data_IF_223799952340
#
_entry.id   IF_223799952340
#
_cell.length_a   1.000
_cell.length_b   1.000
_cell.length_c   1.000
_cell.angle_alpha   90.00
_cell.angle_beta   90.00
_cell.angle_gamma   90.00
#
_symmetry.space_group_name_H-M   'P 1'
#
loop_
_entity.id
_entity.type
_entity.pdbx_description
1 polymer ?
#
# COMPACT_ATOMS: atom_id res chain seq x y z
N UNK A 1 -15.02 -38.92 10.93
CA UNK A 1 -15.16 -37.74 11.66
C UNK A 1 -15.75 -37.04 10.21
N UNK A 2 -17.02 -36.94 10.03
CA UNK A 2 -17.17 -35.38 9.25
C UNK A 2 -16.87 -34.35 9.88
N UNK A 3 -15.89 -33.51 9.50
CA UNK A 3 -15.65 -32.10 9.58
C UNK A 3 -16.77 -31.30 9.24
N UNK A 4 -16.95 -30.49 10.67
CA UNK A 4 -18.74 -29.37 10.43
C UNK A 4 -18.26 -28.36 9.56
N UNK A 5 -18.69 -28.18 8.61
CA UNK A 5 -18.11 -27.09 8.25
C UNK A 5 -19.66 -25.68 8.84
N UNK A 6 -18.65 -25.08 9.23
CA UNK A 6 -19.31 -23.64 9.95
C UNK A 6 -19.22 -22.90 8.93
N UNK A 7 -19.86 -21.71 9.70
CA UNK A 7 -19.98 -19.77 9.37
C UNK A 7 -18.64 -19.77 8.84
N UNK A 8 -18.14 -19.40 7.92
CA UNK A 8 -16.60 -18.80 7.69
C UNK A 8 -16.78 -16.90 7.79
N UNK A 9 -15.91 -16.26 8.42
CA UNK A 9 -15.69 -14.90 8.60
C UNK A 9 -14.98 -14.87 7.04
N UNK A 10 -15.26 -13.61 6.18
CA UNK A 10 -14.76 -13.67 5.15
C UNK A 10 -13.80 -12.14 5.57
N UNK A 11 -12.72 -12.41 5.20
CA UNK A 11 -11.83 -10.87 5.20
C UNK A 11 -11.26 -10.98 3.57
N UNK A 12 -11.30 -9.51 3.31
CA UNK A 12 -10.85 -8.97 1.91
C UNK A 12 -10.28 -8.22 2.16
N UNK A 13 -8.93 -8.52 1.09
CA UNK A 13 -7.83 -8.04 0.86
C UNK A 13 -7.73 -7.28 -0.34
N UNK A 14 -8.39 -5.98 -0.48
CA UNK A 14 -8.34 -5.25 -1.30
C UNK A 14 -7.03 -4.37 -1.81
N UNK A 15 -6.23 -4.81 -3.31
CA UNK A 15 -5.17 -4.08 -3.13
C UNK A 15 -4.62 -3.59 -4.53
N UNK A 16 -4.00 -2.39 -4.80
CA UNK A 16 -3.87 -2.02 -6.05
C UNK A 16 -2.92 -3.12 -6.52
N UNK A 17 -2.18 -3.06 -7.83
CA UNK A 17 -1.10 -3.86 -8.46
C UNK A 17 0.19 -3.81 -7.87
N UNK A 18 0.81 -4.99 -7.75
CA UNK A 18 2.37 -4.84 -7.28
C UNK A 18 2.24 -4.58 -5.77
N UNK A 19 1.26 -4.44 -4.65
CA UNK A 19 1.64 -4.12 -3.31
C UNK A 19 1.54 -5.07 -2.52
N UNK A 20 2.54 -6.06 -2.72
CA UNK A 20 2.82 -7.75 -2.48
C UNK A 20 1.55 -8.51 -1.59
N UNK A 21 0.40 -7.87 -2.46
CA UNK A 21 -0.96 -8.64 -1.97
C UNK A 21 -0.76 -10.57 -2.01
N UNK A 22 -0.02 -10.99 -3.15
CA UNK A 22 0.02 -12.04 -2.92
C UNK A 22 1.34 -12.94 -2.09
N UNK A 23 1.64 -11.97 -1.54
CA UNK A 23 2.86 -12.54 -0.21
C UNK A 23 1.99 -12.35 1.11
N UNK A 24 1.39 -11.07 0.94
CA UNK A 24 0.15 -11.05 2.25
C UNK A 24 -0.73 -12.05 2.36
N UNK A 25 -1.09 -13.08 0.92
CA UNK A 25 -1.83 -14.02 1.06
C UNK A 25 -0.84 -15.68 1.56
N UNK A 26 -0.04 -15.59 0.67
CA UNK A 26 0.86 -16.60 1.51
C UNK A 26 1.41 -16.52 3.07
N UNK A 27 1.42 -15.40 3.89
CA UNK A 27 1.49 -14.89 4.80
C UNK A 27 0.12 -15.78 5.71
N UNK A 28 -1.26 -14.72 5.37
CA UNK A 28 -2.39 -15.44 6.00
C UNK A 28 -2.62 -17.41 5.77
N UNK A 29 -2.13 -17.84 4.73
CA UNK A 29 -2.16 -18.88 4.51
C UNK A 29 -1.98 -19.95 5.19
N UNK A 30 -0.32 -19.83 6.04
CA UNK A 30 0.26 -20.22 7.59
C UNK A 30 -0.26 -20.21 8.63
N UNK A 31 -1.83 -19.40 8.77
CA UNK A 31 -2.44 -19.29 10.01
C UNK A 31 -3.26 -20.35 9.87
N UNK A 32 -3.47 -21.12 11.05
CA UNK A 32 -3.96 -22.49 11.70
C UNK A 32 -5.57 -22.18 11.51
N UNK A 33 -5.84 -20.86 11.59
CA UNK A 33 -7.65 -20.34 11.38
C UNK A 33 -7.61 -19.85 9.90
N UNK A 34 -7.22 -19.69 9.11
CA UNK A 34 -7.56 -19.32 8.02
C UNK A 34 -7.34 -19.81 6.58
N UNK A 35 -7.77 -20.59 5.91
CA UNK A 35 -7.83 -20.57 4.38
C UNK A 35 -8.13 -19.27 3.25
N UNK A 36 -7.19 -19.20 2.60
CA UNK A 36 -7.25 -18.21 1.12
C UNK A 36 -7.69 -18.43 0.01
N UNK A 37 -8.21 -17.25 -0.61
CA UNK A 37 -8.69 -17.48 -1.95
C UNK A 37 -8.29 -16.37 -2.53
N UNK A 38 -7.38 -17.25 -3.98
CA UNK A 38 -6.35 -15.82 -4.90
C UNK A 38 -7.50 -15.77 -6.09
N UNK A 39 -7.71 -14.33 -5.89
CA UNK A 39 -8.83 -13.55 -6.94
C UNK A 39 -10.00 -14.28 -7.19
N UNK A 40 -10.93 -14.94 -6.29
CA UNK A 40 -12.01 -14.96 -6.77
C UNK A 40 -13.21 -14.53 -7.20
N UNK A 41 -12.94 -13.44 -7.32
CA UNK A 41 -14.14 -12.49 -8.84
C UNK A 41 -13.27 -12.43 -10.12
N UNK A 42 -12.44 -12.97 -10.59
CA UNK A 42 -11.33 -13.06 -11.53
C UNK A 42 -11.84 -13.25 -13.03
N UNK A 43 -12.53 -14.10 -12.71
CA UNK A 43 -13.63 -14.85 -13.80
C UNK A 43 -14.85 -13.54 -14.48
N UNK A 44 -15.46 -13.38 -12.97
CA UNK A 44 -16.65 -12.33 -13.22
C UNK A 44 -16.06 -10.29 -14.00
N UNK A 45 -14.64 -10.58 -13.10
CA UNK A 45 -14.60 -9.15 -14.01
C UNK A 45 -13.74 -9.76 -15.42
N UNK A 46 -13.50 -10.70 -16.21
CA UNK A 46 -12.89 -10.64 -17.33
C UNK A 46 -13.75 -10.96 -18.34
N UNK A 47 -15.01 -11.24 -17.52
CA UNK A 47 -16.76 -11.82 -18.95
C UNK A 47 -17.52 -10.39 -18.49
N UNK A 48 -17.01 -9.55 -17.54
CA UNK A 48 -18.14 -8.27 -17.53
C UNK A 48 -17.20 -7.86 -18.68
N UNK A 49 -15.62 -7.27 -18.12
CA UNK A 49 -15.06 -5.87 -18.90
C UNK A 49 -14.12 -6.62 -20.53
N UNK A 50 -14.51 -8.04 -20.76
CA UNK A 50 -14.06 -8.31 -21.89
C UNK A 50 -12.25 -8.47 -21.98
N UNK A 51 -11.55 -7.96 -21.14
CA UNK A 51 -10.27 -7.57 -20.79
C UNK A 51 -9.22 -8.99 -21.34
N UNK A 52 -8.56 -8.26 -22.27
CA UNK A 52 -7.53 -9.53 -23.22
C UNK A 52 -6.28 -9.89 -22.24
N UNK A 53 -6.48 -11.26 -21.72
CA UNK A 53 -5.80 -11.52 -20.64
C UNK A 53 -4.77 -13.29 -21.32
N UNK A 54 -3.60 -13.04 -20.65
CA UNK A 54 -2.90 -14.63 -21.37
C UNK A 54 -3.50 -15.90 -20.71
N UNK A 55 -3.94 -16.01 -19.51
CA UNK A 55 -4.33 -16.72 -19.14
C UNK A 55 -6.43 -16.60 -19.10
N UNK A 56 -7.18 -16.25 -20.09
CA UNK A 56 -8.23 -15.17 -20.07
C UNK A 56 -9.07 -17.04 -20.57
N UNK A 57 -8.94 -17.46 -21.34
CA UNK A 57 -9.84 -18.75 -21.68
C UNK A 57 -9.94 -20.28 -20.57
N UNK A 58 -8.60 -19.85 -19.65
CA UNK A 58 -8.39 -21.03 -18.97
C UNK A 58 -9.19 -20.34 -17.87
N UNK A 59 -9.13 -19.33 -17.28
CA UNK A 59 -9.75 -18.69 -15.99
C UNK A 59 -11.14 -18.90 -16.56
N UNK A 60 -11.88 -18.72 -17.70
CA UNK A 60 -13.16 -18.16 -17.59
C UNK A 60 -13.66 -19.86 -17.66
N UNK A 61 -13.20 -21.02 -17.67
CA UNK A 61 -13.25 -22.05 -17.91
C UNK A 61 -13.04 -23.03 -16.34
N UNK A 62 -12.44 -22.26 -16.10
CA UNK A 62 -11.76 -23.38 -14.37
C UNK A 62 -12.75 -22.59 -13.15
N UNK A 63 -13.53 -21.52 -13.34
CA UNK A 63 -13.89 -20.86 -12.26
C UNK A 63 -15.29 -20.23 -12.55
N UNK A 64 -16.38 -19.92 -11.79
CA UNK A 64 -17.45 -19.60 -11.83
C UNK A 64 -17.17 -17.99 -12.01
N UNK A 65 -18.50 -17.05 -13.06
CA UNK A 65 -18.12 -15.93 -13.82
C UNK A 65 -19.40 -15.32 -13.07
N UNK A 66 -20.29 -15.90 -12.47
CA UNK A 66 -21.53 -15.48 -11.91
C UNK A 66 -21.29 -14.86 -10.63
N UNK A 67 -21.20 -13.16 -10.47
CA UNK A 67 -20.92 -12.65 -9.09
C UNK A 67 -21.38 -13.11 -8.17
N UNK A 68 -23.00 -12.63 -8.30
CA UNK A 68 -23.97 -13.61 -7.02
C UNK A 68 -23.28 -14.73 -6.61
N UNK A 69 -23.31 -15.34 -7.37
CA UNK A 69 -23.04 -17.39 -7.04
C UNK A 69 -21.26 -17.02 -6.61
N UNK A 70 -20.64 -16.82 -6.94
CA UNK A 70 -19.02 -16.31 -6.14
C UNK A 70 -19.20 -15.76 -4.69
N UNK A 71 -19.79 -14.55 -4.38
CA UNK A 71 -20.12 -13.90 -3.44
C UNK A 71 -20.56 -15.44 -2.40
N UNK A 72 -21.98 -15.38 -2.72
CA UNK A 72 -22.74 -16.60 -2.31
C UNK A 72 -21.79 -17.78 -1.59
N UNK A 73 -21.57 -18.60 -2.97
CA UNK A 73 -21.71 -20.17 -2.71
C UNK A 73 -19.93 -20.45 -2.22
N UNK A 74 -18.84 -19.50 -2.94
CA UNK A 74 -17.42 -19.39 -2.70
C UNK A 74 -16.87 -18.75 -1.68
N UNK A 75 -17.01 -16.92 -1.78
CA UNK A 75 -16.90 -16.06 -0.70
C UNK A 75 -17.35 -16.70 0.65
N UNK A 76 -18.42 -16.31 0.84
CA UNK A 76 -19.15 -16.82 2.10
C UNK A 76 -20.19 -18.06 2.09
N UNK A 77 -19.66 -18.73 0.97
CA UNK A 77 -20.43 -20.37 1.46
C UNK A 77 -19.43 -20.85 2.21
N UNK A 78 -19.75 -22.11 3.05
CA UNK A 78 -19.15 -23.00 3.35
C UNK A 78 -17.89 -23.32 3.42
N UNK A 79 -16.58 -23.65 4.91
CA UNK A 79 -15.73 -23.46 4.73
C UNK A 79 -14.96 -24.31 5.99
N UNK A 80 -14.01 -24.92 5.95
CA UNK A 80 -13.25 -25.72 6.75
C UNK A 80 -12.30 -24.90 7.67
N UNK A 81 -11.92 -23.76 7.88
CA UNK A 81 -11.39 -22.93 8.66
C UNK A 81 -12.27 -21.71 9.03
N UNK A 82 -12.31 -21.13 10.34
CA UNK A 82 -12.56 -19.75 10.78
C UNK A 82 -12.84 -18.62 9.83
N UNK A 83 -11.86 -18.37 9.57
CA UNK A 83 -11.58 -17.09 8.22
C UNK A 83 -10.98 -17.46 7.07
N UNK A 84 -11.85 -16.51 6.21
CA UNK A 84 -10.75 -17.30 4.42
C UNK A 84 -10.70 -15.67 4.26
N UNK A 85 -9.14 -15.66 4.03
CA UNK A 85 -8.61 -14.41 3.68
C UNK A 85 -8.92 -14.58 1.32
N UNK A 86 -9.58 -13.66 1.16
CA UNK A 86 -10.15 -13.33 -0.29
C UNK A 86 -8.98 -12.42 -0.84
N UNK A 87 -7.97 -12.61 -1.79
CA UNK A 87 -7.21 -10.88 -2.50
C UNK A 87 -8.02 -10.83 -3.58
N UNK A 88 -8.78 -9.88 -3.45
CA UNK A 88 -9.21 -9.70 -5.29
C UNK A 88 -8.13 -8.16 -5.58
N UNK A 89 -7.15 -8.58 -6.58
CA UNK A 89 -5.85 -7.52 -7.04
C UNK A 89 -6.41 -7.08 -8.39
N UNK A 90 -6.72 -5.59 -8.52
CA UNK A 90 -6.01 -5.48 -9.82
C UNK A 90 -5.12 -5.55 -10.57
N UNK A 91 -5.47 -5.72 -12.10
CA UNK A 91 -4.19 -6.14 -12.90
C UNK A 91 -2.83 -5.79 -13.43
N UNK A 92 -2.15 -6.65 -13.48
CA UNK A 92 -0.95 -6.22 -14.10
C UNK A 92 -0.32 -6.31 -15.14
N UNK A 93 -1.04 -6.33 -16.43
CA UNK A 93 -0.30 -6.74 -17.84
C UNK A 93 -1.01 -5.76 -18.95
N UNK A 94 -0.83 -4.43 -18.51
CA UNK A 94 -0.79 -3.54 -19.61
C UNK A 94 -0.13 -2.45 -19.48
N UNK A 95 0.47 -1.20 -19.83
CA UNK A 95 1.14 0.00 -19.58
C UNK A 95 0.12 0.76 -18.34
N UNK A 96 1.32 1.15 -17.40
CA UNK A 96 0.38 1.32 -16.20
C UNK A 96 -0.48 2.45 -17.04
N UNK A 97 -1.70 2.88 -16.10
CA UNK A 97 -2.69 3.64 -16.31
C UNK A 97 -3.25 4.20 -15.10
N UNK A 98 -4.45 5.14 -15.20
CA UNK A 98 -5.15 5.63 -13.90
C UNK A 98 -5.97 4.66 -13.66
N UNK A 99 -6.67 3.99 -14.37
CA UNK A 99 -7.46 2.98 -14.32
C UNK A 99 -6.62 1.42 -13.85
N UNK A 100 -5.81 1.21 -14.17
CA UNK A 100 -5.30 -0.05 -14.34
C UNK A 100 -4.46 -0.11 -12.55
N UNK A 101 -3.86 1.10 -12.26
CA UNK A 101 -2.96 1.81 -10.92
C UNK A 101 -4.49 1.02 -9.69
N UNK A 102 -5.73 0.81 -10.15
CA UNK A 102 -6.88 1.08 -8.86
C UNK A 102 -7.03 1.75 -7.80
N UNK A 103 -6.65 2.82 -7.90
CA UNK A 103 -6.14 3.61 -6.58
C UNK A 103 -7.33 4.46 -6.40
N UNK A 104 -8.29 4.84 -7.20
CA UNK A 104 -9.53 5.26 -7.37
C UNK A 104 -10.42 4.37 -6.94
N UNK A 105 -10.47 3.18 -7.37
CA UNK A 105 -11.20 2.42 -6.85
C UNK A 105 -11.51 1.83 -5.77
N UNK A 106 -9.91 1.51 -4.77
CA UNK A 106 -9.27 1.44 -3.61
C UNK A 106 -10.25 2.71 -2.30
N UNK A 107 -10.48 3.82 -3.06
CA UNK A 107 -10.58 5.23 -2.41
C UNK A 107 -12.00 4.98 -2.77
N UNK A 108 -12.57 4.50 -3.35
CA UNK A 108 -14.21 4.33 -3.48
C UNK A 108 -14.98 3.41 -2.26
N UNK A 109 -13.97 2.33 -2.97
CA UNK A 109 -13.91 1.49 -1.13
C UNK A 109 -14.40 1.46 0.01
N UNK A 110 -12.76 2.00 0.07
CA UNK A 110 -12.88 2.70 1.34
C UNK A 110 -13.95 3.37 1.84
N UNK A 111 -13.88 4.66 0.75
CA UNK A 111 -15.61 5.70 1.19
C UNK A 111 -16.40 5.31 1.26
N UNK A 112 -16.85 4.06 0.77
CA UNK A 112 -18.49 3.14 0.92
C UNK A 112 -18.24 2.51 2.22
N UNK A 113 -17.49 1.85 2.66
CA UNK A 113 -17.09 1.00 3.79
C UNK A 113 -16.98 2.22 5.11
N UNK A 114 -16.56 3.58 5.05
CA UNK A 114 -16.57 4.19 5.92
C UNK A 114 -17.97 4.67 6.50
N UNK A 115 -18.74 5.15 5.31
CA UNK A 115 -19.93 5.50 5.39
C UNK A 115 -21.07 4.84 6.21
N UNK A 116 -20.81 2.90 5.66
CA UNK A 116 -21.63 2.16 6.34
C UNK A 116 -21.37 2.26 7.76
N UNK A 117 -20.58 2.68 8.33
CA UNK A 117 -19.76 2.54 9.75
C UNK A 117 -18.68 1.41 10.05
N UNK A 118 -18.23 0.85 8.89
CA UNK A 118 -17.22 -0.69 8.92
C UNK A 118 -15.70 0.09 8.30
N UNK A 119 -14.89 0.91 8.97
CA UNK A 119 -13.79 0.95 7.88
C UNK A 119 -12.65 0.38 7.98
N UNK A 120 -12.44 -0.12 6.70
CA UNK A 120 -11.46 -1.54 6.75
C UNK A 120 -10.21 -1.02 6.77
N UNK A 121 -9.19 -1.61 7.72
CA UNK A 121 -7.59 -1.38 8.11
C UNK A 121 -7.23 -1.61 6.81
N UNK A 122 -5.78 -0.47 6.47
CA UNK A 122 -5.15 -0.18 5.43
C UNK A 122 -4.09 -0.10 6.09
N UNK A 123 -3.01 -0.85 5.42
CA UNK A 123 -1.68 -1.23 5.36
C UNK A 123 -0.97 -0.50 4.36
N UNK A 124 0.46 -0.45 4.47
CA UNK A 124 1.25 0.11 3.67
C UNK A 124 1.81 -0.64 3.06
N UNK A 125 2.41 -1.16 1.70
CA UNK A 125 3.14 -2.24 1.38
C UNK A 125 4.85 -2.09 1.74
N UNK A 126 5.02 -1.00 1.90
CA UNK A 126 6.26 -0.16 2.32
C UNK A 126 6.54 -0.67 4.11
N UNK A 127 5.53 -0.63 4.95
CA UNK A 127 5.70 -0.57 6.00
C UNK A 127 5.66 -2.50 6.50
N UNK A 128 4.79 -2.95 5.71
CA UNK A 128 4.86 -4.53 5.61
C UNK A 128 6.34 -4.98 4.91
N UNK A 129 7.29 -4.37 3.95
CA UNK A 129 8.41 -5.07 3.63
C UNK A 129 9.04 -4.62 4.68
N UNK A 130 9.34 -3.32 5.14
CA UNK A 130 10.53 -2.78 6.34
C UNK A 130 10.14 -3.48 7.46
N UNK A 131 8.69 -3.95 8.30
CA UNK A 131 8.73 -4.33 9.14
C UNK A 131 7.55 -5.22 9.16
N UNK A 132 7.48 -6.47 9.06
CA UNK A 132 6.37 -7.43 8.73
C UNK A 132 5.19 -8.00 9.53
N UNK A 133 6.30 -7.92 11.04
CA UNK A 133 6.35 -8.36 12.20
C UNK A 133 5.20 -7.81 12.74
N UNK A 134 5.43 -6.01 12.62
CA UNK A 134 4.73 -5.47 13.38
C UNK A 134 3.80 -4.87 12.66
N UNK A 135 3.74 -4.81 11.09
CA UNK A 135 2.65 -4.35 10.34
C UNK A 135 1.45 -5.81 10.00
N UNK A 136 2.09 -6.88 10.62
CA UNK A 136 0.72 -8.00 10.76
C UNK A 136 0.49 -8.08 11.84
N UNK A 137 0.98 -7.91 13.31
CA UNK A 137 0.67 -7.75 14.36
C UNK A 137 -0.55 -6.56 14.64
N UNK A 138 -0.20 -5.02 13.92
CA UNK A 138 -1.45 -4.33 13.74
C UNK A 138 -2.98 -5.14 13.00
N UNK A 139 -2.29 -5.27 11.63
CA UNK A 139 -3.27 -5.21 10.66
C UNK A 139 -3.94 -7.02 11.63
N UNK A 140 -3.72 -7.92 12.29
CA UNK A 140 -4.52 -9.10 12.85
C UNK A 140 -5.36 -8.30 14.26
N UNK A 141 -4.65 -7.34 14.86
CA UNK A 141 -5.25 -6.49 16.08
C UNK A 141 -6.56 -5.25 15.33
N UNK A 142 -6.50 -4.99 14.71
CA UNK A 142 -7.71 -4.39 13.49
C UNK A 142 -8.43 -5.37 13.15
N UNK A 143 -8.44 -6.45 12.90
CA UNK A 143 -9.29 -7.52 12.32
C UNK A 143 -9.73 -8.14 13.49
N UNK A 144 -9.54 -8.12 14.68
CA UNK A 144 -9.61 -8.85 15.66
C UNK A 144 -9.41 -10.17 15.76
N UNK A 145 -8.03 -10.75 14.87
CA UNK A 145 -7.70 -11.96 14.91
C UNK A 145 -6.48 -12.07 15.89
N UNK A 146 -6.05 -13.63 15.90
CA UNK A 146 -4.57 -13.86 16.51
C UNK A 146 -3.67 -14.06 15.44
N UNK A 147 -2.83 -13.20 15.85
CA UNK A 147 -1.36 -13.23 15.20
C UNK A 147 -0.87 -14.07 15.54
N UNK A 148 0.16 -15.06 14.25
CA UNK A 148 0.89 -16.37 14.72
C UNK A 148 1.99 -16.31 13.99
N UNK A 149 3.47 -16.62 14.70
CA UNK A 149 4.58 -16.20 14.05
C UNK A 149 4.90 -16.73 12.60
N UNK A 150 4.22 -18.09 12.54
CA UNK A 150 3.73 -18.45 10.95
C UNK A 150 3.57 -18.23 10.07
N UNK A 151 2.87 -17.06 10.42
CA UNK A 151 2.62 -16.39 8.91
C UNK A 151 3.90 -14.88 8.68
N UNK A 152 4.77 -15.37 9.10
CA UNK A 152 6.24 -14.21 8.39
C UNK A 152 7.06 -15.00 7.70
N UNK A 153 6.81 -16.39 7.68
CA UNK A 153 7.69 -17.22 6.64
C UNK A 153 6.57 -18.32 5.46
N UNK A 154 7.24 -18.79 4.79
CA UNK A 154 6.45 -19.75 3.64
C UNK A 154 7.24 -20.81 3.05
N UNK A 155 7.24 -21.57 2.43
CA UNK A 155 7.72 -22.61 1.94
C UNK A 155 7.98 -21.56 0.45
N UNK A 156 9.27 -21.98 -0.27
CA UNK A 156 9.20 -21.56 -1.87
C UNK A 156 8.18 -22.57 -2.66
N UNK A 157 8.02 -22.12 -3.79
CA UNK A 157 7.41 -22.47 -4.88
C UNK A 157 5.75 -22.53 -5.13
N UNK A 158 5.10 -23.13 -6.30
CA UNK A 158 4.10 -22.64 -6.23
C UNK A 158 3.11 -23.02 -5.25
N UNK A 159 1.87 -22.86 -5.03
CA UNK A 159 0.97 -23.54 -4.25
C UNK A 159 -0.27 -23.89 -4.75
N UNK A 160 -0.92 -24.76 -4.15
CA UNK A 160 -2.24 -25.16 -4.44
C UNK A 160 -3.08 -24.26 -4.09
N UNK A 161 -3.45 -23.62 -3.66
CA UNK A 161 -4.13 -22.41 -3.67
C UNK A 161 -3.76 -20.83 -4.86
N UNK A 162 -3.17 -21.36 -5.54
CA UNK A 162 -2.68 -20.10 -6.64
C UNK A 162 -3.33 -20.45 -7.71
N UNK A 163 -3.82 -19.49 -8.19
CA UNK A 163 -4.74 -19.18 -9.64
C UNK A 163 -4.11 -19.78 -10.62
N UNK A 164 -4.26 -19.98 -11.70
CA UNK A 164 -3.89 -20.25 -13.10
C UNK A 164 -3.26 -19.51 -13.52
N UNK A 165 -3.29 -18.32 -13.47
CA UNK A 165 -2.57 -17.25 -13.56
C UNK A 165 -0.79 -17.07 -13.07
N UNK A 166 -0.85 -17.92 -11.79
CA UNK A 166 0.89 -18.06 -11.56
C UNK A 166 1.73 -18.03 -12.10
N UNK A 167 1.45 -18.97 -13.09
CA UNK A 167 2.68 -19.14 -13.96
C UNK A 167 3.42 -18.02 -14.65
N UNK A 168 2.26 -16.73 -14.66
CA UNK A 168 2.87 -15.23 -15.49
C UNK A 168 3.10 -13.98 -14.59
N UNK A 169 2.47 -14.30 -13.03
CA UNK A 169 2.90 -13.58 -12.54
C UNK A 169 3.60 -13.91 -10.99
N UNK A 170 3.77 -14.83 -10.83
CA UNK A 170 3.87 -15.14 -9.55
C UNK A 170 5.48 -15.75 -9.43
N UNK A 171 6.18 -15.55 -10.30
CA UNK A 171 7.78 -15.94 -10.26
C UNK A 171 8.24 -15.71 -8.90
N UNK A 172 8.14 -13.95 -8.78
CA UNK A 172 9.04 -13.62 -7.46
C UNK A 172 8.57 -13.75 -6.15
N UNK A 173 7.43 -14.39 -6.09
CA UNK A 173 6.41 -14.79 -4.69
C UNK A 173 7.15 -16.60 -4.38
N UNK A 174 7.07 -17.16 -5.79
CA UNK A 174 7.15 -18.28 -5.49
C UNK A 174 9.51 -18.37 -5.38
N UNK A 175 9.77 -17.49 -5.67
CA UNK A 175 11.38 -17.96 -5.36
C UNK A 175 11.39 -17.10 -3.68
N UNK A 176 10.43 -17.07 -3.18
CA UNK A 176 10.41 -15.97 -1.76
C UNK A 176 10.11 -17.60 -0.63
N UNK A 177 10.36 -16.44 0.29
CA UNK A 177 10.48 -17.41 1.84
C UNK A 177 10.04 -16.59 2.73
N UNK A 178 9.83 -15.46 2.48
CA UNK A 178 9.06 -14.43 3.35
C UNK A 178 9.55 -12.81 3.06
N UNK A 179 8.44 -12.06 3.80
CA UNK A 179 8.54 -10.67 2.77
C UNK A 179 10.42 -10.25 3.22
N UNK A 180 10.63 -10.11 1.67
CA UNK A 180 11.70 -9.69 1.61
C UNK A 180 11.56 -7.86 1.39
N UNK A 181 13.18 -7.79 1.60
CA UNK A 181 13.76 -6.31 2.24
C UNK A 181 13.85 -5.55 0.62
N UNK A 182 13.08 -4.36 0.25
CA UNK A 182 13.30 -3.30 -0.54
C UNK A 182 15.01 -3.77 -1.21
N UNK A 183 14.24 -3.34 -2.32
CA UNK A 183 15.26 -3.16 -3.82
C UNK A 183 15.89 -1.87 -3.72
N UNK A 184 17.00 -1.14 -3.17
CA UNK A 184 17.16 0.01 -3.10
C UNK A 184 17.28 0.74 -4.47
N UNK A 185 16.32 1.77 -4.96
CA UNK A 185 16.12 2.15 -6.33
C UNK A 185 17.44 3.36 -6.57
N UNK A 186 18.38 2.78 -7.34
CA UNK A 186 19.34 3.96 -7.97
C UNK A 186 18.72 4.72 -9.14
N UNK A 187 17.63 3.87 -10.08
CA UNK A 187 16.96 4.30 -10.60
C UNK A 187 16.37 5.65 -11.24
N UNK A 188 16.60 7.03 -11.77
CA UNK A 188 15.81 7.78 -11.90
C UNK A 188 14.49 7.59 -12.40
N UNK A 189 13.22 7.90 -11.88
CA UNK A 189 11.91 7.61 -11.98
C UNK A 189 11.43 8.09 -13.18
N UNK A 190 10.94 7.04 -14.24
CA UNK A 190 10.82 7.38 -15.42
C UNK A 190 10.12 8.25 -16.08
N UNK A 191 10.32 9.28 -16.89
CA UNK A 191 10.03 10.62 -17.20
C UNK A 191 8.40 10.38 -17.66
N UNK A 192 8.13 9.41 -18.48
CA UNK A 192 7.05 9.19 -19.23
C UNK A 192 5.60 8.63 -18.11
N UNK A 193 6.04 8.46 -16.81
CA UNK A 193 5.40 8.56 -15.56
C UNK A 193 4.76 9.44 -14.92
N UNK A 194 5.51 10.30 -15.23
CA UNK A 194 5.54 12.01 -13.62
C UNK A 194 3.68 11.80 -14.00
N UNK A 195 3.00 12.26 -14.92
CA UNK A 195 1.99 12.51 -15.43
C UNK A 195 0.71 12.10 -14.58
N UNK A 196 0.98 10.72 -14.83
CA UNK A 196 0.19 8.96 -14.22
C UNK A 196 0.31 9.66 -12.31
N UNK A 197 1.90 9.46 -12.13
CA UNK A 197 1.93 9.90 -10.80
C UNK A 197 1.63 11.13 -9.98
N UNK A 198 1.03 12.56 -10.99
CA UNK A 198 0.60 13.23 -10.26
C UNK A 198 -1.08 13.04 -9.91
N UNK A 199 -1.32 12.63 -11.13
CA UNK A 199 -2.59 12.48 -10.79
C UNK A 199 -3.23 11.32 -9.92
N UNK A 200 -2.33 10.19 -9.45
CA UNK A 200 -3.02 9.02 -8.51
C UNK A 200 -2.01 9.49 -7.24
N UNK A 201 -1.77 10.28 -6.86
CA UNK A 201 -1.03 10.75 -5.69
C UNK A 201 -1.60 11.16 -4.84
N UNK A 202 -2.97 11.81 -4.73
CA UNK A 202 -4.08 12.49 -4.28
C UNK A 202 -4.52 11.27 -3.36
N UNK A 203 -4.92 10.24 -4.74
CA UNK A 203 -5.80 9.09 -4.36
C UNK A 203 -4.83 8.20 -3.27
N UNK A 204 -3.65 7.79 -3.44
CA UNK A 204 -2.85 7.20 -2.99
C UNK A 204 -2.49 7.69 -1.59
N UNK A 205 -2.56 9.45 -1.19
CA UNK A 205 -2.39 10.26 -0.02
C UNK A 205 -3.63 9.45 0.56
N UNK A 206 -4.75 9.70 0.05
CA UNK A 206 -6.21 9.65 0.91
C UNK A 206 -5.41 8.18 1.48
N UNK A 207 -5.67 7.48 1.01
CA UNK A 207 -5.27 5.66 1.49
C UNK A 207 -4.09 5.88 2.82
N UNK A 208 -3.47 6.46 2.47
CA UNK A 208 -1.77 6.31 3.58
C UNK A 208 -2.23 7.31 4.47
N UNK A 209 -3.05 7.96 4.48
CA UNK A 209 -3.13 8.70 5.93
C UNK A 209 -4.34 7.96 6.62
N UNK A 210 -4.85 6.94 6.33
CA UNK A 210 -5.77 6.02 7.29
C UNK A 210 -4.70 4.97 7.47
N UNK A 211 -3.83 4.44 7.02
CA UNK A 211 -2.67 3.94 7.97
C UNK A 211 -2.55 3.92 9.35
N UNK A 212 -3.34 3.18 10.19
CA UNK A 212 -3.31 3.50 11.74
C UNK A 212 -1.30 2.64 11.99
N UNK A 213 -1.15 3.85 12.11
CA UNK A 213 0.22 3.77 12.78
C UNK A 213 0.38 2.64 14.01
N UNK A 214 0.65 2.00 13.70
CA UNK A 214 1.35 1.19 15.69
C UNK A 214 1.89 2.43 16.13
N UNK A 215 1.64 2.93 17.58
CA UNK A 215 1.73 4.06 17.87
C UNK A 215 3.79 4.24 18.16
N UNK A 216 3.87 4.51 16.71
CA UNK A 216 5.39 4.57 17.03
C UNK A 216 5.67 6.32 16.64
N UNK A 217 4.70 7.13 16.22
CA UNK A 217 4.47 8.47 15.94
C UNK A 217 5.47 9.41 16.66
N UNK A 218 6.14 8.69 17.99
CA UNK A 218 7.03 9.55 18.37
C UNK A 218 8.42 9.01 17.97
N UNK A 219 8.65 8.24 16.66
CA UNK A 219 10.18 7.61 16.14
C UNK A 219 10.14 7.84 14.48
N UNK A 220 10.24 9.48 14.50
CA UNK A 220 11.00 9.72 13.31
C UNK A 220 12.17 8.52 13.31
N UNK A 221 12.04 8.02 11.86
CA UNK A 221 13.14 7.04 11.19
C UNK A 221 14.40 8.03 11.13
N UNK A 222 14.30 9.21 11.00
CA UNK A 222 15.96 9.80 11.03
C UNK A 222 15.81 10.32 12.47
N UNK A 223 17.33 9.74 13.18
CA UNK A 223 17.38 10.01 14.40
C UNK A 223 17.18 11.63 14.26
N UNK A 224 16.37 11.93 15.80
CA UNK A 224 16.71 13.11 15.54
C UNK A 224 18.27 14.22 15.26
N UNK A 225 18.46 14.95 14.48
CA UNK A 225 19.27 15.58 13.84
C UNK A 225 20.10 16.69 15.60
N UNK A 226 21.52 16.01 15.82
CA UNK A 226 22.29 16.04 17.10
C UNK A 226 21.92 17.98 16.39
N UNK A 227 21.30 18.67 17.59
CA UNK A 227 21.47 20.09 17.73
C UNK A 227 22.90 20.86 18.07
N UNK A 228 23.45 21.61 17.89
CA UNK A 228 23.26 22.11 16.45
C UNK A 228 23.46 20.91 15.52
N UNK A 229 23.33 21.14 14.20
CA UNK A 229 23.96 20.52 13.18
C UNK A 229 25.13 21.65 12.62
N UNK A 230 25.99 21.14 12.45
CA UNK A 230 27.56 21.83 12.46
C UNK A 230 27.12 22.44 11.21
N UNK A 231 27.33 21.78 10.19
CA UNK A 231 26.91 22.67 8.50
C UNK A 231 25.79 23.68 8.65
N UNK A 232 25.01 24.09 9.56
CA UNK A 232 23.94 24.97 9.78
C UNK A 232 24.77 26.57 10.40
N UNK A 233 25.73 26.03 11.29
CA UNK A 233 26.82 27.16 12.00
C UNK A 233 26.92 28.68 11.12
N UNK A 234 26.69 28.23 10.05
CA UNK A 234 27.27 29.16 8.71
C UNK A 234 25.92 29.73 8.30
N UNK A 235 24.81 29.72 8.50
CA UNK A 235 23.48 29.98 8.26
C UNK A 235 23.65 31.36 8.03
N UNK A 236 23.60 32.69 6.77
CA UNK A 236 23.27 33.47 6.42
C UNK A 236 21.75 33.88 6.17
N UNK A 237 20.78 34.87 6.39
CA UNK A 237 19.95 35.17 6.43
C UNK A 237 19.90 36.76 5.54
N UNK A 238 19.18 36.81 4.67
CA UNK A 238 18.89 37.67 4.61
C UNK A 238 17.53 38.98 4.58
N UNK A 239 18.26 40.22 5.84
CA UNK A 239 17.19 40.62 6.45
C UNK A 239 16.91 42.17 6.09
N UNK A 240 15.93 43.15 5.58
CA UNK A 240 16.15 44.01 4.82
C UNK A 240 17.01 43.86 3.55
N UNK A 241 18.22 45.20 4.04
CA UNK A 241 19.05 45.29 2.90
C UNK A 241 20.28 44.49 2.68
N UNK A 242 20.45 43.39 3.92
CA UNK A 242 21.34 43.42 4.70
C UNK A 242 21.69 42.08 4.41
N UNK A 243 22.67 41.02 4.54
CA UNK A 243 22.70 39.20 4.63
C UNK A 243 23.75 39.40 5.78
N UNK A 244 23.13 38.64 6.80
CA UNK A 244 23.85 38.71 8.42
C UNK A 244 23.94 36.86 8.35
N UNK A 245 24.59 36.51 9.57
CA UNK A 245 24.50 35.68 10.18
C UNK A 245 23.54 35.34 10.82
N UNK A 246 22.91 33.87 11.32
CA UNK A 246 21.63 33.93 11.51
C UNK A 246 21.51 33.94 13.24
N UNK A 247 22.09 34.08 14.12
CA UNK A 247 22.28 35.18 15.12
C UNK A 247 22.02 36.32 15.36
N UNK A 248 22.54 36.79 14.46
CA UNK A 248 22.31 38.79 14.30
C UNK A 248 20.92 39.05 13.32
N UNK A 249 20.84 37.99 12.68
CA UNK A 249 19.40 38.48 11.87
C UNK A 249 18.02 38.65 12.67
N UNK A 250 17.25 39.63 12.63
CA UNK A 250 16.34 40.27 13.53
C UNK A 250 15.46 40.87 12.66
N UNK A 251 14.10 40.29 13.01
CA UNK A 251 13.14 40.99 12.00
C UNK A 251 12.47 41.96 12.96
N UNK A 252 11.42 42.97 12.56
CA UNK A 252 10.73 43.96 13.56
C UNK A 252 9.68 42.94 14.44
N UNK A 253 9.53 43.03 15.83
CA UNK A 253 8.39 42.55 16.69
C UNK A 253 7.03 43.20 15.88
N UNK A 254 6.64 44.36 15.12
CA UNK A 254 5.63 45.08 14.48
C UNK A 254 5.36 44.42 13.28
N UNK A 255 6.21 43.50 12.67
CA UNK A 255 5.95 42.85 11.29
C UNK A 255 4.62 41.85 11.04
N UNK A 256 3.94 42.40 10.21
CA UNK A 256 2.61 41.50 10.01
C UNK A 256 2.84 40.16 10.28
N UNK A 257 4.08 39.48 9.74
CA UNK A 257 4.18 38.21 9.61
C UNK A 257 4.07 38.40 11.41
N UNK A 258 4.88 38.54 12.56
CA UNK A 258 5.03 38.04 13.49
C UNK A 258 3.49 38.42 14.25
N UNK A 259 2.97 39.24 14.03
CA UNK A 259 1.90 39.94 14.61
C UNK A 259 0.72 38.84 14.18
N UNK A 260 0.68 38.53 13.07
CA UNK A 260 -0.36 37.49 12.46
C UNK A 260 -0.47 36.45 11.49
N UNK A 261 0.72 36.27 11.57
CA UNK A 261 1.44 35.15 10.51
C UNK A 261 1.13 35.81 8.57
N UNK A 262 0.64 36.73 8.65
CA UNK A 262 0.38 37.02 7.21
C UNK A 262 1.65 37.18 6.18
N UNK A 263 2.23 36.02 6.03
CA UNK A 263 3.08 35.64 4.95
C UNK A 263 2.70 34.49 4.37
N UNK A 264 3.67 34.34 3.44
CA UNK A 264 3.65 33.40 2.29
C UNK A 264 5.57 32.75 2.48
N UNK A 265 5.67 31.59 2.92
CA UNK A 265 6.73 31.66 2.33
C UNK A 265 6.82 29.89 1.41
N UNK A 266 8.22 29.99 0.72
CA UNK A 266 8.45 29.00 -0.01
C UNK A 266 10.04 28.79 0.11
N UNK A 267 10.49 27.48 0.21
CA UNK A 267 11.52 26.77 0.05
C UNK A 267 12.37 25.84 -1.37
N UNK A 268 13.64 26.50 -1.55
CA UNK A 268 14.65 26.18 -2.38
C UNK A 268 15.41 25.26 -1.96
N UNK A 269 15.83 23.98 -2.83
CA UNK A 269 17.14 23.43 -2.26
C UNK A 269 18.16 23.26 -3.32
N UNK A 270 19.16 23.54 -3.00
CA UNK A 270 19.63 23.42 -3.74
C UNK A 270 20.75 22.16 -3.42
N UNK A 271 21.57 21.45 -4.34
CA UNK A 271 22.25 20.14 -4.64
C UNK A 271 23.25 20.44 -5.21
N UNK A 272 24.84 19.92 -4.80
CA UNK A 272 25.89 19.59 -5.97
C UNK A 272 25.69 21.56 -6.82
N UNK A 273 25.59 22.52 -6.10
CA UNK A 273 25.43 23.55 -6.56
C UNK A 273 24.14 23.77 -7.48
N UNK A 274 23.43 23.01 -8.11
CA UNK A 274 21.88 23.11 -8.76
C UNK A 274 21.14 23.94 -7.68
N UNK A 275 20.31 24.24 -8.30
CA UNK A 275 19.10 24.58 -7.66
C UNK A 275 17.91 24.11 -8.26
N UNK A 276 17.32 23.28 -7.07
CA UNK A 276 16.17 21.86 -7.11
C UNK A 276 14.90 23.07 -7.48
N UNK A 277 14.43 23.19 -8.45
CA UNK A 277 13.02 24.11 -8.60
C UNK A 277 11.92 22.76 -9.36
N UNK A 278 10.86 22.21 -8.58
CA UNK A 278 9.59 21.99 -9.17
C UNK A 278 8.75 23.01 -9.92
N UNK A 279 9.77 22.66 -11.63
CA UNK A 279 8.79 23.06 -12.53
C UNK A 279 7.38 23.25 -12.39
N UNK A 280 6.32 24.34 -12.09
CA UNK A 280 4.99 24.50 -12.04
C UNK A 280 4.65 24.67 -13.49
N UNK A 281 3.64 24.04 -14.36
CA UNK A 281 3.09 24.66 -15.49
C UNK A 281 2.39 25.73 -14.96
#
# INVERSE_FOLDING_TARGET
MGSVEEAVEAIHAWSAPRSLSTSLMYSFAQSDDTEVLDEPLYATFLKSTGAARPCREQVLSSMEADEEKVVKDVIFGPGRKKYRFCKPSFDKVVPPSFFELGLAELVSVYSDLWKLGSPPPVIDAADLEQNPEATLRGLCEDLDIPFQSSMLSWEAGPKAYDGVWAPWWYKSVHESTCFAKVRKYPMPFPFGLYDLLEEVLPLYNVLKHRVKRSSNLLKSPLPAPDLPVPENEKLLAWVGDEILPRDSAKVSVFDSVVQGGNSVWEGLRVYDGKVFSSRSI
#
